data_IF_844263987942
#
_entry.id   IF_844263987942
#
_cell.length_a   1.000
_cell.length_b   1.000
_cell.length_c   1.000
_cell.angle_alpha   90.00
_cell.angle_beta   90.00
_cell.angle_gamma   90.00
#
_symmetry.space_group_name_H-M   'P 1'
#
loop_
_entity.id
_entity.type
_entity.pdbx_description
1 polymer ?
#
# COMPACT_ATOMS: atom_id res chain seq x y z
N UNK A 1 13.42 -1.63 14.75
CA UNK A 1 14.36 -0.41 14.46
C UNK A 1 15.27 -0.16 15.15
N UNK A 2 16.32 -1.55 14.93
CA UNK A 2 16.91 -2.22 15.79
C UNK A 2 18.37 -2.89 15.51
N UNK A 3 18.20 -2.46 14.37
CA UNK A 3 19.13 -3.02 13.62
C UNK A 3 20.28 -1.69 13.09
N UNK A 4 22.28 -1.55 14.54
CA UNK A 4 22.66 -1.08 13.99
C UNK A 4 23.45 -1.09 12.99
N UNK A 5 23.39 -0.39 11.81
CA UNK A 5 24.42 0.24 10.65
C UNK A 5 22.69 0.30 9.25
N UNK A 6 21.53 -0.19 9.45
CA UNK A 6 20.33 0.25 8.44
C UNK A 6 19.66 1.54 8.29
N UNK A 7 20.02 2.31 7.64
CA UNK A 7 19.75 3.45 7.76
C UNK A 7 18.35 4.06 7.19
N UNK A 8 18.60 3.13 6.40
CA UNK A 8 17.43 3.85 4.82
C UNK A 8 16.64 2.24 4.89
N UNK A 9 15.31 2.62 4.39
CA UNK A 9 14.18 1.70 3.79
C UNK A 9 13.84 1.86 2.49
N UNK A 10 13.40 0.75 1.72
CA UNK A 10 13.47 0.41 0.42
C UNK A 10 11.51 0.54 0.18
N UNK A 11 11.24 1.72 -0.50
CA UNK A 11 9.70 1.75 -0.57
C UNK A 11 9.43 0.61 -1.97
N UNK A 12 8.23 0.06 -1.74
CA UNK A 12 7.46 -1.36 -2.04
C UNK A 12 6.83 -0.32 -3.24
N UNK A 13 6.35 -1.30 -4.22
CA UNK A 13 5.81 -0.80 -5.58
C UNK A 13 5.89 -0.06 -6.20
N UNK A 14 6.99 0.09 -6.42
CA UNK A 14 8.27 1.03 -7.50
C UNK A 14 9.47 0.28 -7.80
N UNK A 15 9.69 -0.18 -9.36
CA UNK A 15 10.46 -0.91 -10.17
C UNK A 15 10.20 -1.84 -9.77
N UNK A 16 11.55 -3.02 -9.25
CA UNK A 16 10.98 -4.42 -9.04
C UNK A 16 10.76 -4.85 -8.00
N UNK A 17 10.78 -4.03 -6.94
CA UNK A 17 9.75 -4.18 -5.00
C UNK A 17 8.69 -4.68 -5.46
N UNK A 18 7.62 -5.54 -5.46
CA UNK A 18 6.28 -5.96 -5.06
C UNK A 18 5.74 -5.12 -4.24
N UNK A 19 4.89 -5.25 -4.69
CA UNK A 19 3.91 -4.77 -3.11
C UNK A 19 3.24 -5.99 -2.40
N UNK A 20 2.74 -5.76 -1.24
CA UNK A 20 2.61 -7.08 -0.19
C UNK A 20 1.09 -7.33 -0.65
N UNK A 21 0.57 -8.60 -1.11
CA UNK A 21 -0.60 -8.47 -1.92
C UNK A 21 -1.44 -8.85 -0.50
N UNK A 22 -2.82 -8.59 -1.01
CA UNK A 22 -4.19 -8.71 0.37
C UNK A 22 -3.91 -7.99 1.68
N UNK A 23 -2.74 -6.96 2.10
CA UNK A 23 -3.06 -5.85 2.72
C UNK A 23 -3.98 -4.46 2.09
N UNK A 24 -5.05 -4.74 3.55
CA UNK A 24 -6.06 -3.67 3.63
C UNK A 24 -5.91 -2.58 4.38
N UNK A 25 -4.84 -2.22 5.14
CA UNK A 25 -4.50 -1.07 6.40
C UNK A 25 -3.26 -0.58 5.64
N UNK A 26 -2.68 0.68 5.72
CA UNK A 26 -1.58 1.34 5.48
C UNK A 26 -0.68 0.98 4.31
N UNK A 27 -2.45 0.77 3.25
CA UNK A 27 -1.64 0.62 1.82
C UNK A 27 -0.60 1.10 0.86
N UNK A 28 -0.54 2.22 1.21
CA UNK A 28 0.01 3.02 0.67
C UNK A 28 1.92 2.76 0.81
N UNK A 29 1.71 2.92 1.93
CA UNK A 29 3.26 2.57 2.29
C UNK A 29 4.18 0.75 1.96
N UNK A 30 2.86 0.07 1.80
CA UNK A 30 3.33 -1.06 0.85
C UNK A 30 3.19 -1.44 -0.39
N UNK A 31 2.83 0.10 -1.25
CA UNK A 31 2.64 -0.31 -2.61
C UNK A 31 1.49 -0.75 -3.19
N UNK A 32 0.19 -1.17 -2.41
CA UNK A 32 -1.30 -1.89 -2.78
C UNK A 32 -1.93 -1.11 -3.33
N UNK A 33 -2.42 -0.98 -3.99
CA UNK A 33 -3.84 -0.15 -4.87
C UNK A 33 -5.29 -0.83 -4.33
N UNK A 34 -5.91 0.21 -4.16
CA UNK A 34 -7.14 0.17 -3.44
C UNK A 34 -8.02 -1.03 -3.73
N UNK A 35 -8.57 -2.14 -2.99
CA UNK A 35 -9.41 -2.68 -3.88
C UNK A 35 -10.21 -2.35 -4.30
N UNK A 36 -10.84 -1.99 -5.54
CA UNK A 36 -11.44 -1.31 -6.32
C UNK A 36 -13.33 -2.25 -5.69
N UNK A 37 -13.66 -1.62 -4.56
CA UNK A 37 -15.28 -1.47 -3.87
C UNK A 37 -15.87 -0.79 -5.21
N UNK A 38 -16.67 -1.59 -5.49
CA UNK A 38 -17.54 -1.05 -6.90
C UNK A 38 -18.26 0.45 -5.47
N UNK A 39 -17.96 2.09 -6.08
CA UNK A 39 -19.17 2.81 -5.00
C UNK A 39 -20.50 2.73 -6.04
N UNK A 40 -20.88 2.43 -4.81
CA UNK A 40 -22.33 2.55 -5.53
C UNK A 40 -22.99 4.24 -5.16
N UNK A 41 -23.13 5.17 -6.46
CA UNK A 41 -22.96 6.67 -6.19
C UNK A 41 -24.63 6.56 -5.77
N UNK A 42 -24.73 7.01 -4.53
CA UNK A 42 -25.86 6.86 -3.99
C UNK A 42 -26.72 8.59 -5.01
N UNK A 43 -27.40 8.02 -5.72
CA UNK A 43 -28.10 9.80 -6.19
C UNK A 43 -28.98 10.59 -4.88
N UNK A 44 -28.32 11.14 -4.41
CA UNK A 44 -29.19 12.25 -3.97
C UNK A 44 -29.64 13.09 -4.47
N UNK A 45 -31.09 13.06 -3.78
CA UNK A 45 -32.56 13.68 -4.23
C UNK A 45 -31.84 15.27 -3.70
#
# INVERSE_FOLDING_TARGET
KDLPGVKYRIIRGTRDALGVQKRRKGRSKYGVRKYAVRRRRRRRW
#
